data_IF_591295567356
#
_entry.id   IF_591295567356
#
_cell.length_a   1.000
_cell.length_b   1.000
_cell.length_c   1.000
_cell.angle_alpha   90.00
_cell.angle_beta   90.00
_cell.angle_gamma   90.00
#
_symmetry.space_group_name_H-M   'P 1'
#
loop_
_entity.id
_entity.type
_entity.pdbx_description
1 polymer ?
#
# COMPACT_ATOMS: atom_id res chain seq x y z
N UNK A 1 -13.84 -19.30 12.64
CA UNK A 1 -13.99 -19.65 11.21
C UNK A 1 -13.55 -18.33 10.69
N UNK A 2 -12.89 -18.27 9.60
CA UNK A 2 -12.34 -16.90 8.63
C UNK A 2 -13.61 -16.78 8.27
N UNK A 3 -13.41 -15.24 8.33
CA UNK A 3 -14.72 -14.83 7.36
C UNK A 3 -14.07 -14.31 6.14
N UNK A 4 -12.89 -15.32 5.06
CA UNK A 4 -12.52 -15.15 3.69
C UNK A 4 -13.58 -16.10 3.20
N UNK A 5 -14.23 -15.87 2.26
CA UNK A 5 -13.96 -14.34 0.99
C UNK A 5 -14.63 -13.68 0.92
N UNK A 6 -15.75 -13.49 1.90
CA UNK A 6 -16.88 -12.40 2.51
C UNK A 6 -16.23 -11.25 3.18
N UNK A 7 -15.08 -11.40 3.67
CA UNK A 7 -14.58 -10.25 4.14
C UNK A 7 -13.20 -10.44 3.44
N UNK A 8 -12.36 -9.21 3.27
CA UNK A 8 -11.37 -8.97 2.38
C UNK A 8 -9.49 -9.62 3.63
N UNK A 9 -9.48 -10.10 2.96
CA UNK A 9 -8.11 -10.29 3.36
C UNK A 9 -7.28 -8.90 3.88
N UNK A 10 -6.70 -9.54 5.28
CA UNK A 10 -5.63 -8.40 6.07
C UNK A 10 -4.10 -8.64 5.17
N UNK A 11 -3.33 -7.35 4.29
CA UNK A 11 -2.77 -6.97 4.08
C UNK A 11 -1.69 -6.45 4.81
N UNK A 12 -0.81 -6.77 5.05
CA UNK A 12 0.72 -5.98 5.76
C UNK A 12 1.93 -6.22 4.73
N UNK A 13 3.13 -4.82 4.69
CA UNK A 13 4.52 -4.99 4.27
C UNK A 13 5.37 -5.13 5.54
N UNK A 14 6.03 -5.86 5.50
CA UNK A 14 7.16 -6.75 6.63
C UNK A 14 8.33 -6.48 6.33
N UNK A 15 9.11 -5.55 6.46
CA UNK A 15 9.05 -3.97 7.42
C UNK A 15 7.97 -3.43 6.66
N UNK A 16 7.52 -2.44 7.38
CA UNK A 16 6.46 -1.77 6.42
C UNK A 16 7.11 -0.51 5.80
N UNK A 17 6.43 -0.12 4.57
CA UNK A 17 7.34 0.44 3.32
C UNK A 17 6.68 2.20 3.97
N UNK A 18 8.42 3.15 3.40
CA UNK A 18 7.64 4.36 3.49
C UNK A 18 6.64 4.75 1.83
N UNK A 19 5.56 4.98 2.22
CA UNK A 19 4.39 4.86 1.19
C UNK A 19 3.16 5.65 2.05
N UNK A 20 2.55 6.85 0.86
CA UNK A 20 1.62 7.51 1.47
C UNK A 20 0.43 6.42 1.93
N UNK A 21 0.44 5.17 1.35
CA UNK A 21 -0.75 4.66 1.47
C UNK A 21 -0.47 3.54 2.05
N UNK A 22 0.39 3.13 3.02
CA UNK A 22 0.95 1.87 4.10
C UNK A 22 0.83 2.97 5.22
N UNK A 23 0.28 2.28 6.08
CA UNK A 23 0.46 2.78 7.60
C UNK A 23 1.60 2.58 8.44
N UNK A 24 1.94 3.27 9.81
CA UNK A 24 3.28 2.59 10.21
C UNK A 24 3.16 1.47 10.60
N UNK A 25 1.93 0.71 10.83
CA UNK A 25 2.61 -0.94 11.21
C UNK A 25 2.59 -2.02 10.13
N UNK A 26 2.50 -1.37 8.98
CA UNK A 26 2.44 -2.02 7.35
C UNK A 26 1.56 -2.48 6.95
N UNK A 27 -0.11 -2.26 7.54
CA UNK A 27 -0.75 -2.45 6.97
C UNK A 27 -1.55 -1.30 5.81
N UNK A 28 -1.65 -1.96 4.68
CA UNK A 28 -2.04 -1.59 2.99
C UNK A 28 -3.37 -0.75 3.19
N UNK A 29 -3.58 0.23 2.67
CA UNK A 29 -5.04 1.48 1.86
C UNK A 29 -5.32 1.16 1.12
N UNK A 30 -5.91 0.13 0.57
CA UNK A 30 -6.31 -0.25 -0.96
C UNK A 30 -7.63 -0.83 -0.89
N UNK A 31 -8.60 -0.01 -1.93
CA UNK A 31 -10.10 0.38 -1.53
C UNK A 31 -10.56 -0.90 -2.15
N UNK A 32 -9.74 -2.48 -2.49
CA UNK A 32 -9.92 -3.44 -2.49
C UNK A 32 -9.48 -4.20 -1.67
N UNK A 33 -9.41 -4.14 -0.43
CA UNK A 33 -8.92 -4.62 1.10
C UNK A 33 -9.98 -3.81 1.91
N UNK A 34 -10.75 -3.13 1.81
CA UNK A 34 -12.30 -2.33 2.58
C UNK A 34 -13.34 -2.97 2.02
N UNK A 35 -13.50 -3.80 2.87
CA UNK A 35 -15.44 -4.35 3.24
C UNK A 35 -16.36 -3.22 2.57
N UNK A 36 -16.41 -2.34 2.89
CA UNK A 36 -17.02 -1.14 2.51
C UNK A 36 -17.06 -0.36 1.19
N UNK A 37 -16.41 -0.50 0.27
CA UNK A 37 -15.66 0.03 -0.92
C UNK A 37 -15.58 -0.65 -1.66
N UNK A 38 -14.48 -1.58 -2.19
CA UNK A 38 -13.94 -2.43 -3.60
C UNK A 38 -14.00 -3.67 -3.25
N UNK A 39 -13.99 -4.46 -2.21
CA UNK A 39 -13.52 -5.51 -1.59
C UNK A 39 -14.76 -6.86 -2.40
N UNK A 40 -14.97 -7.43 -3.35
CA UNK A 40 -15.63 -8.41 -3.67
C UNK A 40 -15.08 -10.19 -3.29
N UNK A 41 -15.58 -10.88 -3.01
CA UNK A 41 -15.55 -12.45 -3.04
C UNK A 41 -14.56 -12.87 -4.03
N UNK A 42 -14.85 -12.68 -5.40
CA UNK A 42 -14.77 -13.18 -6.48
C UNK A 42 -13.09 -12.55 -6.93
N UNK A 43 -12.50 -11.57 -5.81
CA UNK A 43 -10.89 -10.62 -5.80
C UNK A 43 -10.27 -11.74 -5.93
N UNK A 44 -9.35 -12.14 -6.80
CA UNK A 44 -8.06 -13.55 -6.79
C UNK A 44 -6.73 -12.84 -6.02
N UNK A 45 -5.96 -13.36 -5.33
CA UNK A 45 -4.61 -13.08 -4.65
C UNK A 45 -4.18 -12.10 -5.74
N UNK A 46 -3.92 -12.93 -6.86
CA UNK A 46 -3.10 -12.37 -8.27
C UNK A 46 -3.67 -10.64 -8.44
N UNK A 47 -4.98 -10.60 -8.49
CA UNK A 47 -5.56 -9.18 -8.59
C UNK A 47 -5.05 -8.20 -7.52
N UNK A 48 -4.86 -8.90 -5.73
CA UNK A 48 -4.61 -8.07 -4.92
C UNK A 48 -3.21 -7.59 -5.34
N UNK A 49 -2.07 -8.46 -5.23
CA UNK A 49 -0.82 -8.21 -5.54
C UNK A 49 -0.72 -7.50 -6.68
N UNK A 50 -1.00 -7.23 -7.62
CA UNK A 50 -1.47 -6.29 -8.96
C UNK A 50 -2.14 -4.83 -8.35
N UNK A 51 -2.88 -4.69 -7.85
CA UNK A 51 -3.35 -3.68 -7.08
C UNK A 51 -2.30 -3.13 -6.26
N UNK A 52 -1.57 -3.74 -5.60
CA UNK A 52 -0.69 -3.03 -4.93
C UNK A 52 0.36 -2.88 -5.07
N UNK A 53 0.84 -3.07 -6.03
CA UNK A 53 2.97 -3.08 -6.83
C UNK A 53 1.28 -1.47 -8.01
N UNK A 54 0.48 -1.53 -8.24
CA UNK A 54 -0.17 -0.08 -9.13
C UNK A 54 -0.31 0.72 -7.78
N UNK A 55 -0.45 0.59 -6.87
CA UNK A 55 -1.03 1.40 -6.02
C UNK A 55 0.82 1.81 -5.49
N UNK A 56 1.73 0.97 -5.96
CA UNK A 56 3.16 1.64 -5.17
C UNK A 56 3.70 2.88 -5.81
N UNK A 57 2.89 2.13 -7.35
CA UNK A 57 3.59 2.88 -8.43
C UNK A 57 2.73 4.62 -8.45
N UNK A 58 1.32 4.60 -8.30
CA UNK A 58 0.55 5.61 -8.68
C UNK A 58 -0.23 5.87 -7.16
N UNK A 59 0.21 6.20 -6.34
CA UNK A 59 -0.25 6.38 -4.92
C UNK A 59 -1.51 7.47 -4.87
N UNK A 60 -2.64 6.97 -3.46
CA UNK A 60 -4.10 7.87 -3.84
C UNK A 60 -3.99 8.95 -2.58
N UNK A 61 -4.00 9.78 -3.28
CA UNK A 61 -4.08 10.89 -2.30
C UNK A 61 -4.86 11.29 -1.50
N UNK A 62 -5.94 10.86 -1.74
CA UNK A 62 -7.59 10.71 -1.21
C UNK A 62 -7.56 9.59 0.21
N UNK A 63 -6.34 8.85 0.63
CA UNK A 63 -6.40 8.14 1.61
C UNK A 63 -4.84 8.22 2.00
N UNK A 64 -4.67 9.17 2.77
CA UNK A 64 -3.23 9.56 3.25
C UNK A 64 -2.95 8.20 4.59
N UNK A 65 -2.20 7.49 4.79
CA UNK A 65 -1.98 6.67 6.08
C UNK A 65 -0.53 7.07 6.80
N UNK A 66 0.54 7.55 6.35
CA UNK A 66 1.72 8.00 6.11
C UNK A 66 2.06 9.53 6.24
N UNK A 67 1.95 10.41 7.14
CA UNK A 67 1.78 11.73 7.47
C UNK A 67 3.10 12.19 6.35
N UNK A 68 4.17 11.37 6.61
CA UNK A 68 5.35 12.15 6.20
C UNK A 68 5.76 12.01 4.84
N UNK A 69 5.43 10.74 4.67
CA UNK A 69 5.55 10.16 3.10
C UNK A 69 4.34 10.81 2.27
N UNK A 70 3.24 10.85 2.43
CA UNK A 70 2.40 12.20 1.88
C UNK A 70 2.84 13.24 1.18
N UNK A 71 3.09 14.05 2.37
CA UNK A 71 3.35 15.25 2.60
C UNK A 71 4.49 15.40 1.88
N UNK A 72 5.78 14.55 1.77
CA UNK A 72 6.88 14.86 0.96
C UNK A 72 5.99 14.31 -0.70
N UNK A 73 5.31 13.26 -0.91
CA UNK A 73 5.07 13.49 -2.23
C UNK A 73 3.84 14.38 -2.77
N UNK A 74 3.02 15.17 -1.75
CA UNK A 74 2.89 16.81 -2.39
C UNK A 74 3.21 17.45 -2.54
N UNK A 75 4.86 17.77 -2.11
CA UNK A 75 5.34 18.99 -1.54
C UNK A 75 6.75 18.81 -1.86
N UNK A 76 7.44 17.79 -1.83
CA UNK A 76 8.99 17.78 -2.20
C UNK A 76 9.12 16.35 -3.34
N UNK A 77 8.37 15.92 -4.36
CA UNK A 77 8.51 14.97 -4.92
C UNK A 77 9.90 14.54 -5.25
N UNK A 78 10.69 15.56 -5.45
CA UNK A 78 12.18 14.95 -5.46
C UNK A 78 12.81 14.23 -4.31
N UNK A 79 12.54 14.63 -3.38
CA UNK A 79 12.96 13.95 -2.31
C UNK A 79 12.12 12.60 -1.66
N UNK A 80 10.88 12.71 -1.85
CA UNK A 80 10.06 11.64 -1.83
C UNK A 80 10.96 10.24 -2.99
N UNK A 81 10.96 10.64 -4.01
CA UNK A 81 11.75 9.74 -5.06
C UNK A 81 12.94 9.36 -4.30
N UNK A 82 13.51 10.16 -4.02
CA UNK A 82 15.19 9.42 -3.51
C UNK A 82 15.00 8.49 -2.08
N UNK A 83 13.94 8.89 -1.35
CA UNK A 83 13.69 7.74 -0.44
C UNK A 83 13.93 6.87 -0.91
N UNK A 84 12.56 7.02 -1.92
CA UNK A 84 11.57 5.58 -2.37
C UNK A 84 12.97 4.54 -2.91
N UNK A 85 13.69 5.04 -3.78
CA UNK A 85 14.77 5.10 -4.52
C UNK A 85 16.04 3.95 -3.54
N UNK A 86 16.01 4.63 -2.21
CA UNK A 86 16.89 4.44 -1.09
C UNK A 86 16.09 3.18 -0.69
N UNK A 87 14.94 3.05 -0.15
CA UNK A 87 13.78 2.13 0.20
C UNK A 87 14.56 0.70 -0.52
N UNK A 88 13.82 1.15 -2.28
CA UNK A 88 14.31 -0.08 -2.99
C UNK A 88 15.03 -1.14 -3.35
N UNK A 89 16.21 -0.32 -2.61
CA UNK A 89 18.35 -0.40 -2.44
C UNK A 89 18.06 -1.75 -1.66
N UNK A 90 17.89 -1.34 -0.39
CA UNK A 90 17.26 -1.94 0.96
C UNK A 90 16.65 -3.38 0.63
N UNK A 91 15.62 -3.18 -0.33
CA UNK A 91 14.98 -4.49 -0.49
C UNK A 91 15.15 -5.06 -1.48
N UNK A 92 16.83 -5.10 -2.06
CA UNK A 92 17.09 -6.09 -3.15
C UNK A 92 16.64 -7.53 -2.48
N UNK A 93 16.20 -8.75 -3.66
CA UNK A 93 17.08 -9.87 -3.25
C UNK A 93 18.00 -10.38 -3.07
N UNK A 94 18.37 -11.05 -1.75
CA UNK A 94 19.81 -11.80 -0.77
C UNK A 94 19.98 -12.91 -1.96
#
# INVERSE_FOLDING_TARGET
MGDYPSKPPKCKFTPPLFHPNVYPSGTICLSILNEDEGWKPAITVKQILLGVQDLLNDPNPESPAQQDAYMLFRRDKKEYERRVREQAQQNRPT
#
